data_IF_456202173646
#
_entry.id   IF_456202173646
#
_cell.length_a   1.000
_cell.length_b   1.000
_cell.length_c   1.000
_cell.angle_alpha   90.00
_cell.angle_beta   90.00
_cell.angle_gamma   90.00
#
_symmetry.space_group_name_H-M   'P 1'
#
loop_
_entity.id
_entity.type
_entity.pdbx_description
1 polymer ?
#
# COMPACT_ATOMS: atom_id res chain seq x y z
N UNK A 1 -9.99 11.33 33.80
CA UNK A 1 -10.59 10.61 32.91
C UNK A 1 -10.16 8.61 32.91
N UNK A 2 -11.51 8.13 32.93
CA UNK A 2 -11.22 6.51 32.76
C UNK A 2 -11.42 5.70 31.46
N UNK A 3 -11.12 4.72 31.02
CA UNK A 3 -11.52 3.92 30.09
C UNK A 3 -12.85 3.94 30.36
N UNK A 4 -13.35 3.55 29.37
CA UNK A 4 -15.35 2.89 29.01
C UNK A 4 -15.09 1.52 29.08
N UNK A 5 -15.47 0.31 29.63
CA UNK A 5 -15.45 -0.86 29.22
C UNK A 5 -16.91 -1.60 29.23
N UNK A 6 -17.03 -1.98 27.88
CA UNK A 6 -18.66 -2.09 27.26
C UNK A 6 -18.42 -3.76 27.25
N UNK A 7 -18.71 -4.51 28.22
CA UNK A 7 -18.62 -5.98 28.70
C UNK A 7 -20.01 -6.38 29.37
N UNK A 8 -20.28 -7.63 29.32
CA UNK A 8 -21.38 -8.46 29.60
C UNK A 8 -20.66 -9.86 30.29
N UNK A 9 -19.43 -9.58 30.62
CA UNK A 9 -18.51 -10.44 31.30
C UNK A 9 -18.19 -9.75 32.49
N UNK A 10 -19.59 -9.94 33.66
CA UNK A 10 -18.47 -9.56 35.02
C UNK A 10 -19.54 -10.96 36.01
N UNK A 11 -18.98 -11.22 36.75
CA UNK A 11 -18.69 -11.96 38.22
C UNK A 11 -20.82 -11.96 38.72
N UNK A 12 -21.45 -10.60 38.40
CA UNK A 12 -22.60 -10.30 39.05
C UNK A 12 -23.15 -10.02 38.01
N UNK A 13 -23.15 -10.21 36.90
CA UNK A 13 -24.30 -10.16 35.61
C UNK A 13 -23.78 -9.85 34.41
N UNK A 14 -24.53 -10.00 33.70
CA UNK A 14 -24.60 -10.02 32.08
C UNK A 14 -25.29 -11.34 31.39
N UNK A 15 -25.98 -9.83 30.36
CA UNK A 15 -26.74 -10.76 29.80
C UNK A 15 -26.32 -10.91 27.97
N UNK A 16 -27.53 -11.80 27.25
CA UNK A 16 -27.21 -12.14 26.08
C UNK A 16 -27.21 -10.90 24.87
N UNK A 17 -27.97 -9.99 25.45
CA UNK A 17 -28.46 -8.83 24.28
C UNK A 17 -27.48 -8.19 24.19
N UNK A 18 -27.74 -7.64 22.83
CA UNK A 18 -26.83 -6.64 22.31
C UNK A 18 -27.04 -4.80 22.96
N UNK A 19 -26.00 -4.54 22.72
CA UNK A 19 -26.10 -2.68 23.36
C UNK A 19 -25.77 -2.01 22.11
N UNK A 20 -26.83 -1.33 21.75
CA UNK A 20 -27.29 0.08 20.52
C UNK A 20 -26.62 1.04 20.84
N UNK A 21 -25.66 1.42 20.21
CA UNK A 21 -25.64 2.89 21.10
C UNK A 21 -25.98 4.02 19.93
N UNK A 22 -26.75 4.37 20.50
CA UNK A 22 -27.93 5.60 19.72
C UNK A 22 -27.24 6.77 20.01
N UNK A 23 -26.24 7.23 20.69
CA UNK A 23 -25.65 8.73 20.47
C UNK A 23 -24.17 8.61 20.62
N UNK A 24 -23.38 9.70 19.71
CA UNK A 24 -21.76 9.97 19.97
C UNK A 24 -21.57 9.91 21.19
N UNK A 25 -20.33 9.47 21.82
CA UNK A 25 -19.82 9.17 23.26
C UNK A 25 -18.78 10.51 23.09
N UNK A 26 -18.37 10.80 24.24
CA UNK A 26 -17.35 12.23 24.28
C UNK A 26 -16.34 11.94 25.60
N UNK A 27 -16.53 10.28 26.49
CA UNK A 27 -15.41 10.39 27.29
C UNK A 27 -13.71 10.68 26.29
N UNK A 28 -12.67 10.35 27.17
CA UNK A 28 -11.51 10.48 26.69
C UNK A 28 -10.37 9.21 27.09
N UNK A 29 -11.14 8.87 27.56
CA UNK A 29 -10.35 7.39 27.97
C UNK A 29 -10.79 6.00 26.91
N UNK A 30 -9.74 5.14 26.59
CA UNK A 30 -10.14 4.42 25.63
C UNK A 30 -11.46 3.42 25.68
N UNK A 31 -12.40 3.25 24.67
CA UNK A 31 -13.16 1.78 24.88
C UNK A 31 -12.95 0.33 24.81
N UNK A 32 -12.97 -0.11 26.18
CA UNK A 32 -12.17 -1.49 26.18
C UNK A 32 -13.86 -2.58 25.52
N UNK A 33 -13.70 -3.28 25.24
CA UNK A 33 -14.59 -4.25 24.74
C UNK A 33 -14.19 -5.63 25.44
N UNK A 34 -15.40 -6.05 26.48
CA UNK A 34 -14.47 -7.71 27.55
C UNK A 34 -15.85 -8.29 27.49
N UNK A 35 -16.58 -8.65 26.04
CA UNK A 35 -17.64 -9.28 25.87
C UNK A 35 -17.45 -11.02 25.65
N UNK A 36 -18.47 -11.66 26.18
CA UNK A 36 -18.58 -13.02 25.70
C UNK A 36 -18.76 -13.22 24.52
N UNK A 37 -18.70 -14.68 23.60
CA UNK A 37 -18.89 -14.80 22.09
C UNK A 37 -20.58 -14.63 22.28
N UNK A 38 -21.09 -13.62 21.44
CA UNK A 38 -22.70 -13.76 20.98
C UNK A 38 -23.31 -14.79 20.72
N UNK A 39 -24.68 -15.34 21.24
CA UNK A 39 -24.94 -16.59 20.44
C UNK A 39 -26.57 -16.19 19.87
N UNK A 40 -27.29 -15.16 20.65
CA UNK A 40 -28.18 -14.61 19.85
C UNK A 40 -28.90 -13.08 20.76
N UNK A 41 -28.80 -11.53 20.21
CA UNK A 41 -28.48 -11.66 18.89
C UNK A 41 -26.99 -12.50 18.75
N UNK A 42 -26.24 -12.80 17.57
CA UNK A 42 -24.86 -12.32 17.39
C UNK A 42 -23.97 -11.47 16.89
N UNK A 43 -24.33 -10.37 17.95
CA UNK A 43 -23.84 -9.02 18.24
C UNK A 43 -23.89 -8.79 18.99
N UNK A 44 -22.76 -8.40 19.79
CA UNK A 44 -22.19 -7.67 20.87
C UNK A 44 -22.40 -6.39 21.56
N UNK A 45 -22.54 -5.33 20.25
CA UNK A 45 -22.89 -3.92 20.06
C UNK A 45 -23.30 -3.50 18.48
N UNK A 46 -23.95 -2.65 19.09
CA UNK A 46 -24.59 -2.18 17.00
C UNK A 46 -24.06 -0.90 17.44
N UNK A 47 -24.20 0.03 16.36
CA UNK A 47 -23.71 1.48 15.66
C UNK A 47 -25.09 1.60 15.64
N UNK A 48 -25.69 2.68 16.29
CA UNK A 48 -27.51 3.54 15.98
C UNK A 48 -26.87 4.74 15.24
N UNK A 49 -25.44 5.40 15.39
CA UNK A 49 -25.18 6.57 14.79
C UNK A 49 -23.89 6.48 14.14
N UNK A 50 -23.37 7.28 13.64
CA UNK A 50 -22.36 7.56 12.90
C UNK A 50 -21.40 8.18 14.28
N UNK A 51 -20.23 7.43 14.26
CA UNK A 51 -19.11 7.89 15.33
C UNK A 51 -19.58 7.91 16.83
N UNK A 52 -20.62 6.60 16.98
CA UNK A 52 -21.79 6.29 17.91
C UNK A 52 -20.21 6.14 19.28
N UNK A 53 -18.89 5.84 18.99
CA UNK A 53 -18.11 5.30 19.43
C UNK A 53 -17.07 6.69 20.03
N UNK A 54 -16.42 7.25 20.69
CA UNK A 54 -15.14 8.41 20.86
C UNK A 54 -14.10 8.28 19.73
N UNK A 55 -14.12 9.41 18.76
CA UNK A 55 -13.10 9.20 17.70
C UNK A 55 -11.61 9.76 17.92
N UNK A 56 -11.69 10.44 18.98
CA UNK A 56 -10.14 10.05 19.42
C UNK A 56 -9.48 9.67 20.63
N UNK A 57 -10.24 8.21 20.77
CA UNK A 57 -9.68 7.37 21.94
C UNK A 57 -9.36 5.69 20.88
N UNK A 58 -8.98 5.01 21.37
CA UNK A 58 -8.66 3.87 21.24
C UNK A 58 -9.74 2.55 21.42
N UNK A 59 -10.04 1.85 20.38
CA UNK A 59 -11.05 0.71 20.10
C UNK A 59 -9.50 -0.59 21.10
N UNK A 60 -10.39 -0.88 22.07
CA UNK A 60 -9.44 -2.40 22.61
C UNK A 60 -9.84 -3.47 22.80
N UNK A 61 -9.54 -4.72 22.56
CA UNK A 61 -10.30 -5.68 23.24
C UNK A 61 -9.46 -6.93 24.01
N UNK A 62 -10.32 -7.34 25.08
CA UNK A 62 -9.85 -8.28 25.88
C UNK A 62 -8.69 -7.65 26.81
N UNK A 63 -8.71 -6.67 27.21
CA UNK A 63 -8.21 -6.07 28.52
C UNK A 63 -8.63 -6.85 29.48
N UNK A 64 -9.53 -7.28 29.79
CA UNK A 64 -9.62 -8.41 31.14
C UNK A 64 -9.71 -10.00 30.65
N UNK A 65 -9.91 -10.81 31.82
CA UNK A 65 -10.39 -12.21 31.73
C UNK A 65 -11.52 -12.44 31.06
N UNK A 66 -11.51 -13.87 30.36
CA UNK A 66 -12.86 -14.23 30.12
C UNK A 66 -13.26 -13.81 28.83
N UNK A 67 -12.79 -12.31 27.90
CA UNK A 67 -13.14 -11.98 26.86
C UNK A 67 -13.39 -13.30 25.97
N UNK A 68 -14.22 -13.41 25.18
CA UNK A 68 -14.85 -14.33 24.14
C UNK A 68 -14.51 -13.64 22.56
N UNK A 69 -15.83 -13.84 21.93
CA UNK A 69 -15.22 -13.39 20.66
C UNK A 69 -16.26 -12.40 20.12
N UNK A 70 -16.10 -11.21 21.11
CA UNK A 70 -17.55 -10.04 21.14
C UNK A 70 -17.34 -9.75 19.11
N UNK A 71 -18.57 -9.32 18.78
CA UNK A 71 -18.96 -8.27 17.78
C UNK A 71 -19.65 -7.11 17.79
N UNK A 72 -18.48 -6.44 17.20
CA UNK A 72 -19.14 -4.82 16.49
C UNK A 72 -19.88 -4.98 15.32
N UNK A 73 -20.92 -4.62 15.47
CA UNK A 73 -21.61 -4.05 13.67
C UNK A 73 -21.56 -3.01 13.72
N UNK A 74 -21.01 -2.30 12.81
CA UNK A 74 -21.12 -1.05 12.12
C UNK A 74 -22.43 -0.69 11.67
N UNK A 75 -23.77 -1.63 11.16
CA UNK A 75 -25.11 -1.58 11.01
C UNK A 75 -25.03 -0.04 9.75
N UNK A 76 -24.02 -0.20 8.90
CA UNK A 76 -24.46 1.27 8.18
C UNK A 76 -23.57 2.67 8.74
N UNK A 77 -22.83 2.77 9.55
CA UNK A 77 -22.67 3.79 9.92
C UNK A 77 -20.91 3.56 9.89
N UNK A 78 -20.40 5.22 9.31
CA UNK A 78 -18.99 5.24 9.90
C UNK A 78 -18.55 5.65 11.28
N UNK A 79 -17.81 4.89 11.44
CA UNK A 79 -16.81 5.14 12.67
C UNK A 79 -15.48 5.49 12.71
N UNK A 80 -15.07 6.24 13.10
CA UNK A 80 -13.52 7.07 13.15
C UNK A 80 -13.36 5.96 14.65
N UNK A 81 -12.44 5.61 15.04
CA UNK A 81 -11.16 5.77 16.11
C UNK A 81 -10.27 6.18 16.05
N UNK A 82 -8.97 6.09 17.01
CA UNK A 82 -7.64 6.74 17.19
C UNK A 82 -7.02 5.70 16.69
N UNK A 83 -7.15 4.28 16.89
CA UNK A 83 -6.86 3.34 17.08
C UNK A 83 -7.56 1.77 17.01
N UNK A 84 -7.15 0.44 16.33
CA UNK A 84 -7.50 -0.84 16.94
C UNK A 84 -6.42 -1.77 17.41
N UNK A 85 -6.92 -1.96 18.86
CA UNK A 85 -5.77 -2.60 19.76
C UNK A 85 -6.36 -4.37 20.41
N UNK A 86 -5.36 -4.96 20.36
CA UNK A 86 -5.31 -6.36 20.97
C UNK A 86 -5.24 -6.03 22.83
N UNK A 87 -6.00 -6.27 24.00
CA UNK A 87 -5.85 -6.62 24.76
C UNK A 87 -4.60 -7.50 25.22
N UNK A 88 -4.30 -7.86 27.05
CA UNK A 88 -3.52 -9.08 27.22
C UNK A 88 -4.17 -10.48 26.71
N UNK A 89 -5.54 -10.33 26.80
CA UNK A 89 -6.28 -11.65 27.24
C UNK A 89 -6.61 -12.43 25.79
N UNK A 90 -6.28 -11.52 24.43
CA UNK A 90 -6.59 -11.86 23.14
C UNK A 90 -6.03 -12.98 22.97
N UNK A 91 -6.38 -14.33 22.10
CA UNK A 91 -5.89 -15.36 21.42
C UNK A 91 -6.48 -15.29 20.00
N UNK A 92 -5.45 -16.66 19.24
CA UNK A 92 -6.45 -16.83 17.78
C UNK A 92 -7.89 -17.34 18.16
N UNK A 93 -8.17 -17.63 19.33
CA UNK A 93 -10.03 -18.12 19.65
C UNK A 93 -10.51 -17.18 20.27
N UNK A 94 -10.09 -15.71 21.04
CA UNK A 94 -10.44 -14.71 21.32
C UNK A 94 -10.41 -13.23 21.16
N UNK A 95 -10.89 -13.16 19.86
CA UNK A 95 -10.57 -11.53 19.18
C UNK A 95 -12.14 -10.81 18.77
N UNK A 96 -11.80 -9.56 18.74
CA UNK A 96 -12.70 -8.92 18.00
C UNK A 96 -13.21 -8.46 16.89
N UNK A 97 -14.54 -9.39 16.54
CA UNK A 97 -14.71 -9.46 15.11
C UNK A 97 -15.81 -7.83 14.93
N UNK A 98 -15.41 -7.31 14.07
CA UNK A 98 -15.95 -5.83 13.08
C UNK A 98 -16.80 -6.27 12.02
N UNK A 99 -18.02 -6.08 11.87
CA UNK A 99 -19.02 -6.29 11.03
C UNK A 99 -19.79 -5.56 10.39
N UNK A 100 -20.35 -5.28 9.25
CA UNK A 100 -21.33 -4.36 8.29
C UNK A 100 -22.89 -5.34 8.20
N UNK A 101 -23.58 -5.28 9.00
CA UNK A 101 -24.87 -6.03 8.66
C UNK A 101 -25.76 -4.90 8.48
N UNK A 102 -25.96 -4.16 8.11
CA UNK A 102 -26.86 -3.18 7.28
C UNK A 102 -26.33 -3.22 5.38
N UNK A 103 -26.87 -2.82 4.96
CA UNK A 103 -26.98 -2.89 3.16
C UNK A 103 -26.17 -2.02 2.57
N UNK A 104 -26.22 -0.90 3.27
CA UNK A 104 -25.32 0.67 3.63
C UNK A 104 -24.20 0.18 3.94
N UNK A 105 -22.90 0.41 3.14
CA UNK A 105 -21.79 0.51 3.20
C UNK A 105 -20.95 1.75 4.18
N UNK A 106 -20.26 0.46 5.28
CA UNK A 106 -19.63 1.22 6.29
C UNK A 106 -18.29 1.62 6.02
N UNK A 107 -17.71 2.69 6.28
CA UNK A 107 -16.39 3.87 6.31
C UNK A 107 -15.68 3.51 7.92
N UNK A 108 -14.80 2.22 8.37
CA UNK A 108 -14.19 2.37 9.30
C UNK A 108 -12.45 3.29 9.35
N UNK A 109 -12.48 4.72 10.35
CA UNK A 109 -11.22 5.05 10.28
C UNK A 109 -10.44 5.25 11.52
N UNK A 110 -8.76 5.01 10.76
CA UNK A 110 -8.20 4.91 12.43
C UNK A 110 -7.31 6.22 11.76
N UNK A 111 -7.50 7.00 13.35
CA UNK A 111 -7.03 8.56 12.94
C UNK A 111 -6.37 9.25 13.99
N UNK A 112 -5.52 8.41 14.73
CA UNK A 112 -4.89 9.10 16.22
C UNK A 112 -3.56 8.66 15.39
N UNK A 113 -2.99 9.63 16.41
CA UNK A 113 -1.49 10.23 16.11
C UNK A 113 -0.80 9.47 17.58
N UNK A 114 -1.40 8.75 18.42
CA UNK A 114 -0.75 7.57 19.22
C UNK A 114 -0.90 5.92 18.79
N UNK A 115 0.21 5.54 18.77
CA UNK A 115 0.31 4.23 18.01
C UNK A 115 -0.03 3.59 19.26
N UNK A 116 -0.80 1.99 18.75
CA UNK A 116 -1.46 1.16 19.92
C UNK A 116 -0.24 0.44 20.32
N UNK A 117 -0.16 0.25 21.56
CA UNK A 117 1.19 -1.49 22.09
C UNK A 117 1.05 -2.28 21.67
N UNK A 118 0.09 -3.09 21.42
CA UNK A 118 -0.40 -4.41 20.75
C UNK A 118 -1.00 -4.33 19.27
N UNK A 119 -0.53 -5.65 18.68
CA UNK A 119 -1.41 -5.43 17.01
C UNK A 119 -2.55 -5.82 17.35
N UNK A 120 -3.38 -5.28 16.32
CA UNK A 120 -4.88 -5.63 16.30
C UNK A 120 -5.18 -7.42 15.42
N UNK A 121 -5.43 -8.06 16.26
CA UNK A 121 -5.13 -9.45 15.33
C UNK A 121 -6.70 -10.29 15.15
N UNK A 122 -7.85 -9.44 15.51
CA UNK A 122 -9.23 -9.51 15.03
C UNK A 122 -9.44 -9.38 13.69
N UNK A 123 -10.90 -9.79 13.31
CA UNK A 123 -11.41 -10.52 12.38
C UNK A 123 -12.01 -9.02 11.65
N UNK A 124 -12.16 -8.33 10.47
CA UNK A 124 -13.27 -7.29 9.89
C UNK A 124 -13.05 -7.93 8.46
N UNK A 125 -15.02 -8.09 8.91
CA UNK A 125 -15.64 -8.45 7.56
C UNK A 125 -16.96 -7.70 7.05
N UNK A 126 -16.86 -7.61 6.13
CA UNK A 126 -18.24 -8.16 5.49
C UNK A 126 -19.47 -8.39 6.01
N UNK A 127 -20.53 -7.42 6.60
CA UNK A 127 -22.08 -8.38 6.44
C UNK A 127 -22.46 -8.54 5.53
N UNK A 128 -23.55 -8.02 5.35
CA UNK A 128 -24.31 -7.54 4.11
C UNK A 128 -23.64 -6.90 3.28
N UNK A 129 -23.36 -5.17 4.09
CA UNK A 129 -22.62 -4.24 3.27
C UNK A 129 -21.60 -4.65 3.56
N UNK A 130 -20.76 -3.76 2.75
CA UNK A 130 -19.40 -3.50 2.53
C UNK A 130 -18.64 -2.87 3.70
N UNK A 131 -17.31 -3.25 4.37
CA UNK A 131 -16.43 -2.33 4.85
C UNK A 131 -15.42 -1.49 4.37
N UNK A 132 -15.08 -0.10 3.97
CA UNK A 132 -13.96 0.15 3.90
C UNK A 132 -12.79 0.76 4.80
N UNK A 133 -11.65 0.63 4.68
CA UNK A 133 -10.84 0.92 5.95
C UNK A 133 -10.36 1.82 5.55
N UNK A 134 -9.99 3.31 6.29
CA UNK A 134 -9.38 4.35 6.45
C UNK A 134 -7.94 4.61 6.85
N UNK A 135 -7.24 4.61 6.84
CA UNK A 135 -5.89 4.88 7.74
C UNK A 135 -5.45 6.35 7.33
N UNK A 136 -5.90 7.26 8.56
CA UNK A 136 -5.38 8.29 8.49
C UNK A 136 -4.90 9.46 9.67
N UNK A 137 -4.42 8.52 10.74
CA UNK A 137 -3.69 9.28 11.27
C UNK A 137 -2.32 9.41 11.35
N UNK A 138 -1.59 10.10 12.40
CA UNK A 138 -0.24 10.26 12.23
C UNK A 138 0.39 8.96 12.68
N UNK A 139 -0.38 8.12 13.69
CA UNK A 139 0.69 6.71 13.83
C UNK A 139 0.88 5.54 13.08
N UNK A 140 1.11 4.43 14.20
CA UNK A 140 1.37 3.41 13.51
C UNK A 140 0.49 2.57 13.82
N UNK A 141 -0.54 2.06 12.93
CA UNK A 141 -1.96 0.84 12.89
C UNK A 141 -0.92 -0.30 12.56
N UNK A 142 -1.04 -1.58 13.36
CA UNK A 142 -0.43 -2.36 12.94
C UNK A 142 -1.87 -3.71 13.28
N UNK A 143 -1.85 -4.20 11.95
CA UNK A 143 -2.94 -5.58 12.13
C UNK A 143 -2.74 -6.93 11.57
N UNK A 144 -2.61 -7.74 12.05
CA UNK A 144 -2.21 -9.26 11.87
C UNK A 144 -3.43 -10.06 12.17
N UNK A 145 -4.51 -9.74 11.67
CA UNK A 145 -5.64 -10.70 11.95
C UNK A 145 -5.98 -11.09 10.50
N UNK A 146 -7.67 -10.99 10.05
CA UNK A 146 -7.99 -11.60 9.02
C UNK A 146 -9.36 -10.77 8.52
N UNK A 147 -9.04 -10.17 7.29
CA UNK A 147 -10.34 -9.62 6.70
C UNK A 147 -10.64 -10.27 5.37
N UNK A 148 -12.24 -10.05 5.61
CA UNK A 148 -13.13 -10.49 5.04
C UNK A 148 -13.80 -9.59 3.88
N UNK A 149 -13.54 -8.19 4.42
CA UNK A 149 -14.24 -6.92 3.58
C UNK A 149 -13.58 -6.86 2.16
N UNK A 150 -14.77 -5.99 1.17
CA UNK A 150 -14.58 -5.71 -0.27
C UNK A 150 -14.11 -4.52 -0.28
N UNK A 151 -14.58 -3.98 0.59
CA UNK A 151 -14.12 -1.54 0.26
C UNK A 151 -13.37 -1.05 -0.11
N UNK A 152 -12.06 -1.97 0.57
CA UNK A 152 -10.89 -1.53 0.20
C UNK A 152 -10.28 -0.39 1.39
N UNK A 153 -8.52 -0.53 1.04
CA UNK A 153 -7.97 0.23 2.14
C UNK A 153 -7.75 1.63 1.57
N UNK A 154 -7.70 2.47 1.82
CA UNK A 154 -7.23 4.00 1.93
C UNK A 154 -6.14 4.66 3.00
N UNK A 155 -4.75 4.26 2.85
CA UNK A 155 -3.81 4.91 3.59
C UNK A 155 -3.32 6.36 3.29
N UNK A 156 -3.79 7.22 3.54
CA UNK A 156 -3.46 8.72 3.90
C UNK A 156 -2.38 9.48 4.68
N UNK A 157 -2.24 9.05 6.03
CA UNK A 157 -1.01 9.39 6.87
C UNK A 157 -0.42 8.25 7.63
N UNK A 158 0.43 8.51 8.24
CA UNK A 158 1.11 7.11 9.07
C UNK A 158 1.45 6.30 8.55
N UNK A 159 1.60 4.71 9.49
CA UNK A 159 2.27 3.91 8.69
C UNK A 159 0.39 3.27 8.91
N UNK A 160 0.42 1.99 7.78
CA UNK A 160 -0.53 1.13 8.02
C UNK A 160 0.75 -0.29 7.96
N UNK A 161 1.00 -1.32 9.09
CA UNK A 161 1.58 -1.86 9.28
C UNK A 161 0.75 -3.53 9.20
N UNK A 162 1.44 -4.46 8.33
CA UNK A 162 0.29 -5.77 8.04
C UNK A 162 1.71 -6.80 8.34
N UNK A 163 1.54 -7.33 9.49
CA UNK A 163 1.89 -8.56 9.70
C UNK A 163 0.42 -10.19 9.62
N UNK A 164 1.61 -11.13 8.88
CA UNK A 164 1.09 -12.68 8.92
C UNK A 164 0.90 -12.66 10.59
N UNK A 165 -0.80 -13.84 10.80
CA UNK A 165 -0.50 -14.54 11.65
C UNK A 165 0.88 -15.58 11.80
N UNK A 166 1.51 -15.58 12.72
CA UNK A 166 2.38 -16.58 13.09
C UNK A 166 2.43 -17.93 12.21
N UNK A 167 3.63 -17.89 11.11
CA UNK A 167 3.93 -18.95 9.73
C UNK A 167 3.05 -18.60 8.56
N UNK A 168 2.44 -17.74 8.48
CA UNK A 168 1.59 -17.81 7.15
C UNK A 168 2.26 -16.51 6.19
N UNK A 169 2.46 -16.98 4.87
CA UNK A 169 3.23 -16.29 4.34
C UNK A 169 2.87 -15.29 3.21
N UNK A 170 1.15 -15.37 3.27
CA UNK A 170 0.35 -14.72 2.90
C UNK A 170 -0.66 -14.43 4.30
N UNK A 171 -1.05 -12.76 4.04
CA UNK A 171 -2.06 -11.62 4.86
C UNK A 171 -3.36 -11.70 4.08
N UNK A 172 -4.36 -11.60 4.55
CA UNK A 172 -5.69 -11.08 4.19
C UNK A 172 -5.82 -10.17 5.21
N UNK A 173 -4.90 -9.14 6.17
CA UNK A 173 -5.36 -8.36 7.17
C UNK A 173 -6.49 -6.94 6.11
N UNK A 174 -5.95 -7.09 4.88
CA UNK A 174 -6.48 -5.94 3.96
C UNK A 174 -7.97 -6.35 3.37
N UNK A 175 -8.48 -7.11 3.56
CA UNK A 175 -9.36 -7.86 3.13
C UNK A 175 -9.22 -8.13 1.66
N UNK A 176 -10.01 -8.03 0.35
CA UNK A 176 -9.68 -8.42 -1.13
C UNK A 176 -10.27 -6.89 -2.11
N UNK A 177 -10.53 -5.73 -1.25
CA UNK A 177 -10.50 -4.64 -2.02
C UNK A 177 -9.14 -4.09 -2.28
N UNK A 178 -8.75 -2.87 -3.27
CA UNK A 178 -7.79 -2.16 -3.65
C UNK A 178 -7.35 -1.44 -2.70
N UNK A 179 -6.01 -1.46 -2.51
CA UNK A 179 -5.17 -0.52 -1.86
C UNK A 179 -4.92 0.70 -2.02
N UNK A 180 -5.13 2.19 -2.13
CA UNK A 180 -5.01 3.12 -2.32
C UNK A 180 -3.68 3.89 -0.82
N UNK A 181 -2.89 4.34 -1.61
CA UNK A 181 -1.84 5.11 -0.91
C UNK A 181 -1.84 6.38 -1.28
N UNK A 182 -1.61 7.33 -0.26
CA UNK A 182 -1.14 8.45 -0.84
C UNK A 182 -1.06 9.78 0.35
N UNK A 183 -0.81 11.02 -0.03
CA UNK A 183 -0.47 11.85 1.40
C UNK A 183 1.06 11.75 2.05
N UNK A 184 0.97 11.35 3.26
CA UNK A 184 2.36 11.42 4.11
C UNK A 184 1.84 9.88 4.26
N UNK A 185 0.88 8.70 3.48
CA UNK A 185 0.64 7.50 3.68
C UNK A 185 1.96 6.96 3.76
N UNK A 186 1.61 5.43 4.57
CA UNK A 186 2.89 4.07 4.63
C UNK A 186 2.18 3.07 4.85
N UNK A 187 1.81 2.00 3.62
CA UNK A 187 2.14 0.50 3.51
C UNK A 187 3.47 -0.15 4.10
N UNK A 188 3.15 -0.76 5.10
CA UNK A 188 4.19 -1.46 4.95
C UNK A 188 3.69 -3.09 5.09
N UNK A 189 4.44 -3.85 4.83
CA UNK A 189 4.09 -4.99 4.96
C UNK A 189 4.79 -6.06 4.82
N UNK A 190 4.69 -6.92 6.03
CA UNK A 190 5.67 -8.46 6.07
C UNK A 190 5.22 -9.65 5.85
N UNK A 191 4.42 -9.41 5.03
CA UNK A 191 4.06 -10.85 3.98
C UNK A 191 3.36 -10.47 2.39
N UNK A 192 3.42 -11.63 1.73
CA UNK A 192 2.46 -11.26 0.68
C UNK A 192 0.90 -10.99 0.85
N UNK A 193 0.53 -9.95 -0.12
CA UNK A 193 -0.50 -9.89 -0.43
C UNK A 193 -1.68 -9.92 -1.26
N UNK A 194 -2.70 -9.98 -1.50
CA UNK A 194 -3.45 -10.41 -2.71
C UNK A 194 -3.46 -9.11 -3.60
N UNK A 195 -4.10 -8.18 -2.34
CA UNK A 195 -4.59 -6.66 -3.25
C UNK A 195 -3.73 -6.11 -4.06
N UNK A 196 -4.85 -5.66 -5.50
CA UNK A 196 -4.32 -4.22 -6.15
C UNK A 196 -3.59 -3.31 -4.94
N UNK A 197 -2.58 -2.55 -6.03
CA UNK A 197 -1.70 -1.42 -4.06
C UNK A 197 -1.25 -0.42 -5.62
N UNK A 198 -2.28 0.76 -5.35
CA UNK A 198 -2.25 1.94 -5.92
C UNK A 198 -1.11 2.91 -5.24
N UNK A 199 -0.21 3.49 -5.04
CA UNK A 199 0.58 4.12 -4.60
C UNK A 199 0.19 5.72 -5.96
N UNK A 200 0.21 7.03 -5.03
CA UNK A 200 -0.65 7.95 -5.39
C UNK A 200 0.71 8.71 -5.06
N UNK A 201 1.03 10.32 -5.36
CA UNK A 201 2.13 10.72 -5.25
C UNK A 201 2.09 11.44 -3.06
N UNK A 202 3.40 11.31 -2.91
CA UNK A 202 3.69 11.44 -1.42
C UNK A 202 3.20 9.94 -0.52
N UNK A 203 2.43 9.25 -1.50
CA UNK A 203 2.37 7.59 -0.69
C UNK A 203 3.77 6.68 -0.59
N UNK A 204 3.89 5.75 0.09
CA UNK A 204 5.03 4.89 0.53
C UNK A 204 4.41 3.77 0.78
N UNK A 205 5.32 2.88 -0.31
CA UNK A 205 4.28 1.07 -0.11
C UNK A 205 5.66 0.73 0.91
N UNK A 206 6.34 0.03 1.48
CA UNK A 206 7.78 -0.97 1.96
C UNK A 206 7.14 -1.67 2.45
N UNK A 207 7.25 -2.87 1.00
CA UNK A 207 7.64 -4.45 1.20
C UNK A 207 8.41 -5.13 1.27
N UNK A 208 8.80 -5.82 2.12
CA UNK A 208 9.88 -6.90 2.21
C UNK A 208 9.65 -7.49 1.05
N UNK A 209 8.62 -8.24 0.22
CA UNK A 209 9.48 -8.91 -1.13
C UNK A 209 8.59 -8.44 -2.46
N UNK A 210 9.38 -8.43 -2.99
CA UNK A 210 8.71 -8.56 -4.63
C UNK A 210 9.51 -10.14 -6.08
N UNK A 211 8.15 -10.43 -6.06
CA UNK A 211 8.16 -11.90 -6.38
C UNK A 211 8.48 -11.46 -8.22
N UNK A 212 9.08 -12.63 -8.69
CA UNK A 212 9.35 -13.05 -10.54
C UNK A 212 7.66 -12.47 -11.07
N UNK A 213 7.23 -12.35 -12.35
CA UNK A 213 6.29 -11.66 -12.45
C UNK A 213 5.26 -10.17 -11.95
N UNK A 214 6.29 -9.98 -10.53
CA UNK A 214 5.40 -8.39 -10.17
C UNK A 214 5.05 -7.88 -10.89
N UNK A 215 4.30 -6.95 -10.84
CA UNK A 215 3.80 -5.67 -11.77
C UNK A 215 3.40 -5.22 -10.81
N UNK A 216 4.40 -3.78 -10.73
CA UNK A 216 4.88 -2.69 -10.16
C UNK A 216 4.68 -1.54 -10.90
N UNK A 217 3.54 -0.49 -10.49
CA UNK A 217 3.46 0.93 -11.42
C UNK A 217 4.18 2.20 -10.62
N UNK A 218 4.92 2.83 -11.42
CA UNK A 218 5.86 4.27 -10.81
C UNK A 218 5.21 5.02 -12.03
N UNK A 219 4.76 6.07 -11.48
CA UNK A 219 4.00 7.20 -12.12
C UNK A 219 5.19 8.58 -11.86
N UNK A 220 5.10 9.10 -13.17
CA UNK A 220 5.62 10.89 -13.29
C UNK A 220 4.76 11.73 -13.77
N UNK A 221 4.89 12.98 -13.00
CA UNK A 221 4.46 14.03 -13.69
C UNK A 221 4.87 15.08 -13.75
N UNK A 222 5.80 15.13 -12.94
CA UNK A 222 7.09 16.38 -13.43
C UNK A 222 8.35 15.89 -13.27
N UNK A 223 9.13 15.37 -14.32
CA UNK A 223 10.40 14.48 -14.16
C UNK A 223 11.51 15.71 -13.49
N UNK A 224 11.10 17.35 -13.04
CA UNK A 224 12.69 18.24 -12.52
C UNK A 224 12.14 18.47 -11.33
N UNK A 225 10.85 17.69 -10.67
CA UNK A 225 10.60 17.75 -9.16
C UNK A 225 11.54 16.75 -8.72
N UNK A 226 11.22 16.44 -6.79
CA UNK A 226 12.11 15.37 -6.21
C UNK A 226 11.31 14.26 -6.60
N UNK A 227 11.71 13.02 -5.85
CA UNK A 227 11.37 12.04 -5.80
C UNK A 227 10.28 11.81 -4.36
N UNK A 228 8.99 11.52 -4.54
CA UNK A 228 8.29 11.49 -4.19
C UNK A 228 6.78 12.46 -4.31
N UNK A 229 7.33 13.54 -4.88
CA UNK A 229 6.52 14.87 -5.83
C UNK A 229 5.97 15.19 -7.17
N UNK A 230 7.28 14.90 -7.86
CA UNK A 230 7.05 15.02 -9.60
C UNK A 230 7.19 13.64 -9.81
N UNK A 231 7.43 12.48 -9.18
CA UNK A 231 7.30 10.87 -9.59
C UNK A 231 7.29 10.35 -8.76
N UNK A 232 7.19 9.07 -8.38
CA UNK A 232 6.76 7.77 -7.44
C UNK A 232 8.98 7.67 -6.97
N UNK A 233 8.24 7.32 -5.47
CA UNK A 233 9.71 6.53 -5.24
C UNK A 233 9.12 5.40 -3.97
N UNK A 234 9.83 4.52 -4.14
CA UNK A 234 10.06 3.52 -3.32
C UNK A 234 10.93 3.27 -2.19
N UNK A 235 10.77 3.25 -0.91
CA UNK A 235 11.31 3.13 0.23
C UNK A 235 11.76 2.28 1.38
N UNK A 236 12.54 1.13 1.13
CA UNK A 236 12.76 -0.35 1.32
C UNK A 236 13.23 -0.21 3.02
N UNK A 237 13.18 0.75 3.41
CA UNK A 237 13.49 0.85 5.28
C UNK A 237 14.19 -0.52 5.94
N UNK A 238 13.72 -1.70 5.66
CA UNK A 238 13.79 -2.53 6.39
C UNK A 238 14.20 -4.21 5.70
N UNK A 239 15.02 -3.18 4.12
CA UNK A 239 15.41 -4.28 3.05
C UNK A 239 14.54 -4.59 2.42
N UNK A 240 14.93 -5.00 0.67
CA UNK A 240 13.90 -5.69 -0.08
C UNK A 240 14.80 -6.64 -0.63
N UNK A 241 13.76 -7.93 -0.32
CA UNK A 241 13.65 -9.32 -0.88
C UNK A 241 13.70 -9.39 -2.20
N UNK A 242 14.61 -10.13 -3.18
CA UNK A 242 14.32 -10.19 -4.58
C UNK A 242 14.63 -11.69 -4.17
N UNK A 243 14.69 -12.54 -2.96
CA UNK A 243 14.90 -13.67 -3.18
C UNK A 243 14.35 -14.88 -4.42
N UNK A 244 13.06 -14.42 -4.51
CA UNK A 244 11.88 -14.99 -5.41
C UNK A 244 11.91 -14.54 -6.86
N UNK A 245 12.58 -13.67 -6.88
CA UNK A 245 12.89 -12.71 -8.57
C UNK A 245 13.19 -13.69 -9.53
N UNK A 246 13.19 -13.27 -10.76
CA UNK A 246 13.70 -14.22 -12.03
C UNK A 246 14.00 -13.52 -13.09
N UNK A 247 15.12 -13.76 -13.81
CA UNK A 247 15.51 -13.12 -15.26
C UNK A 247 14.42 -13.78 -16.39
N UNK A 248 13.65 -15.52 -16.23
CA UNK A 248 13.29 -15.31 -16.83
C UNK A 248 11.43 -14.79 -16.79
N UNK A 249 11.14 -14.62 -15.66
CA UNK A 249 10.13 -14.04 -15.27
C UNK A 249 10.19 -12.72 -14.71
N UNK A 250 10.44 -11.68 -15.54
CA UNK A 250 11.01 -10.16 -15.05
C UNK A 250 9.69 -9.68 -13.73
N UNK A 251 10.59 -8.89 -12.79
CA UNK A 251 9.40 -8.11 -11.91
C UNK A 251 9.07 -6.68 -13.45
N UNK A 252 7.87 -6.69 -13.86
CA UNK A 252 7.33 -5.69 -14.79
C UNK A 252 6.88 -4.20 -14.09
N UNK A 253 8.38 -3.23 -14.41
CA UNK A 253 7.86 -2.09 -14.38
C UNK A 253 6.92 -1.11 -15.17
N UNK A 254 5.69 -0.61 -14.93
CA UNK A 254 4.51 -0.31 -15.55
C UNK A 254 5.11 1.42 -15.45
N UNK A 255 5.34 2.00 -16.30
CA UNK A 255 5.49 3.43 -16.29
C UNK A 255 4.27 3.83 -16.76
N UNK A 256 3.87 5.09 -16.09
CA UNK A 256 2.76 5.33 -15.91
C UNK A 256 3.12 7.25 -16.53
N UNK A 257 2.15 8.01 -17.01
CA UNK A 257 2.66 9.60 -17.03
C UNK A 257 1.62 10.21 -16.97
N UNK A 258 1.21 11.37 -15.94
CA UNK A 258 0.11 12.27 -16.26
C UNK A 258 0.28 13.59 -16.07
N UNK A 259 -0.85 14.31 -16.57
CA UNK A 259 -0.75 15.75 -16.04
C UNK A 259 -0.36 16.52 -15.57
N UNK A 260 -1.27 16.09 -14.23
CA UNK A 260 -1.36 16.25 -12.59
C UNK A 260 -1.91 15.53 -12.13
N UNK A 261 -0.54 15.28 -10.40
CA UNK A 261 -0.86 14.34 -9.79
C UNK A 261 -2.38 14.11 -9.27
N UNK A 262 -3.11 12.89 -9.12
CA UNK A 262 -3.79 12.29 -8.79
C UNK A 262 -5.50 12.30 -10.03
N UNK A 263 -4.68 12.24 -11.45
CA UNK A 263 -5.63 12.42 -12.68
C UNK A 263 -5.90 10.84 -12.51
N UNK A 264 -6.81 10.06 -12.90
CA UNK A 264 -7.38 9.19 -13.51
C UNK A 264 -6.88 8.45 -14.61
N UNK A 265 -6.30 8.98 -15.32
CA UNK A 265 -6.20 8.68 -16.62
C UNK A 265 -5.17 9.51 -17.35
N UNK A 266 -3.81 8.58 -18.04
CA UNK A 266 -2.46 8.88 -18.40
C UNK A 266 -2.45 10.51 -19.62
N UNK A 267 -1.49 10.59 -18.89
CA UNK A 267 -1.38 12.45 -19.34
C UNK A 267 0.08 12.41 -19.58
N UNK A 268 0.14 14.06 -20.36
CA UNK A 268 1.64 14.59 -20.72
C UNK A 268 2.49 15.00 -19.34
N UNK A 269 3.70 14.61 -19.01
CA UNK A 269 4.12 14.99 -17.73
C UNK A 269 5.06 16.27 -18.33
N UNK A 270 5.56 16.98 -16.88
CA UNK A 270 6.04 18.55 -16.73
C UNK A 270 7.83 18.04 -16.83
N UNK A 271 8.33 18.69 -17.60
CA UNK A 271 9.80 17.94 -17.49
C UNK A 271 10.74 16.98 -17.94
N UNK A 272 9.89 16.33 -19.11
CA UNK A 272 10.45 15.20 -19.35
C UNK A 272 10.34 15.11 -20.63
N UNK A 273 11.18 15.84 -21.78
CA UNK A 273 11.50 15.88 -23.12
C UNK A 273 11.96 14.69 -23.45
N UNK A 274 11.35 14.20 -24.79
CA UNK A 274 12.13 12.53 -25.79
C UNK A 274 13.17 12.82 -25.85
N UNK A 275 14.15 13.94 -25.43
CA UNK A 275 15.70 13.55 -26.10
C UNK A 275 16.35 14.39 -24.37
N UNK A 276 17.46 13.34 -24.08
CA UNK A 276 17.93 13.45 -23.30
C UNK A 276 18.19 12.20 -22.14
N UNK A 277 18.98 11.98 -21.43
CA UNK A 277 18.74 10.76 -20.03
C UNK A 277 18.25 11.45 -19.30
N UNK A 278 16.82 10.57 -18.45
CA UNK A 278 16.36 11.56 -17.25
C UNK A 278 16.40 10.25 -16.50
N UNK A 279 17.13 10.10 -15.39
CA UNK A 279 17.52 9.44 -13.81
C UNK A 279 16.19 9.39 -13.27
N UNK A 280 15.62 8.88 -12.30
CA UNK A 280 14.43 8.49 -11.39
C UNK A 280 15.57 7.62 -10.50
N UNK A 281 14.98 8.35 -9.12
CA UNK A 281 15.18 7.60 -7.85
C UNK A 281 14.17 6.82 -8.11
N UNK A 282 13.81 5.36 -8.26
CA UNK A 282 13.28 4.44 -8.31
C UNK A 282 12.78 3.80 -7.03
N UNK A 283 13.98 3.81 -6.10
CA UNK A 283 13.92 2.89 -4.74
C UNK A 283 15.49 3.25 -3.93
N UNK A 284 15.09 2.96 -2.91
CA UNK A 284 16.23 3.15 -1.66
C UNK A 284 15.61 2.01 -1.13
N UNK A 285 16.89 1.15 -0.91
CA UNK A 285 16.57 -0.25 0.32
C UNK A 285 17.83 0.06 1.46
N UNK A 286 17.60 -0.44 2.67
CA UNK A 286 18.52 -0.29 3.74
C UNK A 286 19.29 -2.30 3.54
N UNK A 287 18.75 -2.79 2.65
CA UNK A 287 19.40 -3.91 2.08
C UNK A 287 18.94 -4.54 0.87
N UNK A 288 19.29 -5.30 -0.11
CA UNK A 288 19.10 -5.83 -1.54
C UNK A 288 19.05 -7.50 -0.89
N UNK A 289 18.52 -8.62 -0.69
CA UNK A 289 18.59 -9.62 -1.17
C UNK A 289 17.87 -10.61 -2.43
N UNK A 290 18.94 -10.55 -2.96
CA UNK A 290 19.06 -11.40 -4.64
C UNK A 290 18.47 -12.85 -4.49
N UNK A 291 17.88 -13.11 -5.73
CA UNK A 291 17.88 -14.54 -5.88
C UNK A 291 18.77 -15.32 -5.87
N UNK A 292 20.22 -15.16 -6.03
CA UNK A 292 21.01 -15.95 -6.02
C UNK A 292 22.24 -15.16 -5.74
N UNK A 293 23.67 -15.27 -5.04
CA UNK A 293 24.79 -14.54 -5.11
C UNK A 293 25.37 -14.42 -6.61
N UNK A 294 25.44 -12.78 -6.95
CA UNK A 294 26.24 -12.52 -8.21
C UNK A 294 25.32 -12.10 -9.23
N UNK A 295 23.84 -12.55 -8.69
CA UNK A 295 22.43 -11.51 -9.51
C UNK A 295 22.42 -10.25 -9.85
N UNK A 296 23.04 -9.65 -11.02
CA UNK A 296 22.70 -8.58 -11.32
C UNK A 296 21.24 -8.08 -11.05
N UNK A 297 20.71 -6.95 -10.29
CA UNK A 297 19.38 -6.94 -9.92
C UNK A 297 18.73 -6.04 -11.00
N UNK A 298 19.22 -5.57 -11.79
CA UNK A 298 18.96 -4.71 -13.27
C UNK A 298 18.37 -5.76 -14.13
N UNK A 299 19.03 -6.95 -14.27
CA UNK A 299 18.44 -7.55 -15.51
C UNK A 299 17.10 -8.33 -14.65
N UNK A 300 16.26 -8.15 -13.45
CA UNK A 300 15.34 -8.71 -12.98
C UNK A 300 13.68 -7.83 -13.37
N UNK A 301 14.01 -6.93 -13.80
CA UNK A 301 12.83 -6.18 -14.69
C UNK A 301 12.61 -5.64 -15.60
N UNK A 302 11.82 -5.48 -16.46
CA UNK A 302 11.02 -5.32 -17.65
C UNK A 302 10.41 -3.84 -17.28
N UNK A 303 9.78 -3.43 -18.52
CA UNK A 303 8.83 -2.63 -18.43
C UNK A 303 7.92 -2.53 -19.72
N UNK A 304 6.91 -1.55 -19.05
CA UNK A 304 5.57 -1.56 -19.72
C UNK A 304 5.34 -0.14 -19.10
N UNK A 305 5.11 0.49 -21.35
CA UNK A 305 5.22 1.85 -21.30
C UNK A 305 3.77 2.81 -21.97
N UNK A 306 2.63 1.27 -21.87
CA UNK A 306 1.83 1.48 -22.70
C UNK A 306 0.92 2.65 -22.24
N UNK A 307 0.73 3.12 -20.94
CA UNK A 307 0.50 4.23 -20.50
C UNK A 307 1.38 5.26 -20.42
N UNK A 308 2.18 5.55 -21.32
CA UNK A 308 3.55 6.76 -21.15
C UNK A 308 3.69 7.47 -22.37
N UNK A 309 3.78 8.72 -22.02
CA UNK A 309 4.18 9.61 -23.03
C UNK A 309 5.23 10.71 -22.45
N UNK A 310 5.95 11.31 -23.40
CA UNK A 310 6.71 12.16 -22.75
C UNK A 310 6.13 13.91 -22.97
N UNK A 311 6.50 14.49 -22.52
CA UNK A 311 5.98 16.49 -22.33
C UNK A 311 5.98 16.55 -23.69
N UNK A 312 5.64 15.97 -24.94
CA UNK A 312 5.43 16.62 -26.16
C UNK A 312 4.55 15.83 -26.76
N UNK A 313 4.05 14.51 -25.77
CA UNK A 313 2.90 13.95 -26.36
C UNK A 313 3.48 12.43 -27.14
N UNK A 314 4.59 12.40 -27.37
CA UNK A 314 4.84 10.98 -28.30
C UNK A 314 5.01 9.91 -27.32
N UNK A 315 4.89 8.73 -27.64
CA UNK A 315 5.08 7.59 -26.80
C UNK A 315 6.06 6.70 -26.80
N UNK A 316 6.70 6.00 -25.45
CA UNK A 316 8.14 5.27 -25.68
C UNK A 316 8.00 4.13 -26.22
N UNK A 317 9.13 2.83 -25.46
CA UNK A 317 9.25 2.11 -25.78
C UNK A 317 9.90 1.10 -24.56
N UNK A 318 9.75 0.22 -24.30
CA UNK A 318 10.47 -0.41 -23.67
C UNK A 318 11.84 -0.71 -23.40
N UNK A 319 12.64 -0.79 -24.35
CA UNK A 319 13.78 -1.05 -24.66
C UNK A 319 14.68 0.43 -24.65
N UNK A 320 14.14 1.44 -24.03
CA UNK A 320 14.76 2.81 -24.16
C UNK A 320 14.46 3.08 -22.62
N UNK A 321 14.10 2.36 -21.47
CA UNK A 321 14.43 2.30 -20.18
C UNK A 321 14.77 1.20 -19.65
N UNK A 322 16.08 1.61 -18.48
CA UNK A 322 16.79 1.11 -17.99
C UNK A 322 16.85 0.90 -16.55
N UNK A 323 17.21 -0.11 -15.64
CA UNK A 323 17.44 -0.15 -14.02
C UNK A 323 18.16 -0.18 -14.00
N UNK A 324 19.07 0.70 -13.09
CA UNK A 324 20.31 0.41 -12.96
C UNK A 324 20.27 0.31 -10.64
N UNK A 325 21.51 -0.78 -10.80
CA UNK A 325 21.83 -0.51 -8.98
C UNK A 325 23.02 -0.46 -8.86
N UNK A 326 22.82 0.75 -7.64
CA UNK A 326 24.22 0.83 -7.00
C UNK A 326 23.99 0.34 -5.34
N UNK A 327 24.89 -0.69 -5.33
CA UNK A 327 25.01 -1.88 -4.06
C UNK A 327 25.93 -0.78 -2.75
N UNK A 328 26.02 0.43 -3.09
CA UNK A 328 27.03 1.20 -2.06
C UNK A 328 25.68 2.00 -1.01
N UNK A 329 24.86 2.99 -2.30
CA UNK A 329 23.85 3.49 -1.53
C UNK A 329 22.54 2.70 -1.68
N UNK A 330 22.88 1.53 -2.16
CA UNK A 330 21.64 0.29 -2.16
C UNK A 330 19.95 1.32 -2.53
N UNK A 331 20.42 1.87 -3.93
CA UNK A 331 19.66 2.58 -4.13
C UNK A 331 19.18 2.31 -6.18
N UNK A 332 18.05 2.22 -6.21
CA UNK A 332 17.41 1.51 -8.15
C UNK A 332 17.34 2.72 -8.40
N UNK A 333 17.86 2.86 -9.37
CA UNK A 333 17.25 3.88 -10.24
C UNK A 333 17.04 3.81 -11.65
N UNK A 334 15.79 3.85 -12.22
CA UNK A 334 15.13 3.92 -13.35
C UNK A 334 15.79 5.24 -14.49
N UNK A 335 16.15 5.07 -15.79
CA UNK A 335 16.26 5.79 -16.27
C UNK A 335 15.44 5.75 -17.83
N UNK A 336 15.23 7.04 -18.05
CA UNK A 336 14.35 7.08 -19.25
C UNK A 336 15.87 7.26 -20.19
N UNK A 337 16.25 6.74 -21.17
CA UNK A 337 17.35 7.06 -22.40
C UNK A 337 16.99 7.33 -23.42
N UNK A 338 17.37 8.44 -24.21
CA UNK A 338 16.96 9.36 -25.65
C UNK A 338 16.77 8.15 -26.77
N UNK A 339 15.72 7.73 -27.19
CA UNK A 339 15.55 7.67 -28.39
C UNK A 339 16.93 7.99 -29.57
N UNK A 340 17.56 6.84 -30.01
CA UNK A 340 18.55 7.23 -30.82
C UNK A 340 17.92 8.27 -32.19
N UNK A 341 18.71 9.66 -32.44
CA UNK A 341 18.31 10.18 -33.15
C UNK A 341 18.05 9.71 -34.41
N UNK A 342 17.14 9.57 -35.34
CA UNK A 342 17.14 8.57 -37.04
C UNK A 342 18.32 9.81 -37.61
N UNK A 343 18.63 10.53 -37.89
CA UNK A 343 19.59 11.30 -38.09
C UNK A 343 21.29 10.84 -37.88
N UNK A 344 21.10 10.51 -36.74
CA UNK A 344 22.33 10.14 -36.05
C UNK A 344 23.23 9.18 -36.99
N UNK A 345 22.29 7.86 -37.30
CA UNK A 345 22.30 6.62 -38.55
C UNK A 345 22.73 7.31 -39.71
N UNK A 346 21.70 8.35 -40.37
CA UNK A 346 21.81 9.32 -41.50
C UNK A 346 23.11 9.88 -42.07
N UNK A 347 23.35 10.63 -40.90
CA UNK A 347 25.10 11.73 -41.31
C UNK A 347 26.11 10.36 -41.61
N UNK A 348 26.12 9.11 -40.69
CA UNK A 348 27.23 8.03 -40.67
C UNK A 348 27.21 7.34 -41.69
N UNK A 349 25.45 7.01 -42.33
CA UNK A 349 25.65 6.64 -43.57
C UNK A 349 26.25 7.51 -44.58
N UNK A 350 25.97 8.75 -44.81
CA UNK A 350 26.59 9.41 -45.98
C UNK A 350 28.15 10.14 -46.20
N UNK A 351 28.82 10.00 -44.83
CA UNK A 351 29.98 9.67 -44.31
C UNK A 351 30.49 8.89 -44.92
N UNK A 352 29.93 7.54 -44.87
CA UNK A 352 30.75 6.43 -45.32
C UNK A 352 30.20 6.54 -47.19
N UNK A 353 29.73 7.18 -47.41
CA UNK A 353 29.18 7.17 -48.55
C UNK A 353 29.96 8.02 -49.63
N UNK A 354 30.38 8.88 -48.84
CA UNK A 354 31.40 9.84 -49.04
C UNK A 354 32.55 9.42 -49.23
N UNK A 355 33.21 8.53 -48.20
CA UNK A 355 34.44 7.74 -48.10
C UNK A 355 34.67 6.63 -49.06
N UNK A 356 33.36 5.96 -49.58
CA UNK A 356 33.38 4.87 -50.76
C UNK A 356 33.47 5.74 -52.03
N UNK A 357 32.76 7.03 -52.39
CA UNK A 357 33.24 7.73 -53.41
C UNK A 357 34.78 8.02 -53.40
N UNK A 358 35.30 8.45 -52.40
CA UNK A 358 36.64 9.22 -52.66
C UNK A 358 37.81 8.30 -52.72
N UNK A 359 37.33 6.75 -52.51
CA UNK A 359 38.08 5.33 -52.52
C UNK A 359 38.28 5.03 -53.82
N UNK A 360 37.24 5.18 -54.23
CA UNK A 360 37.40 4.79 -56.02
C UNK A 360 37.90 5.32 -56.66
N UNK A 361 37.61 6.97 -56.66
CA UNK A 361 38.63 8.20 -57.23
C UNK A 361 40.45 7.54 -57.63
N UNK A 362 40.62 6.85 -56.48
CA UNK A 362 41.84 6.48 -56.40
C UNK A 362 42.87 5.66 -57.31
N UNK A 363 41.38 4.39 -57.60
CA UNK A 363 42.20 3.23 -58.57
C UNK A 363 41.68 3.55 -59.37
N UNK A 364 41.36 4.33 -60.34
CA UNK A 364 41.19 4.89 -61.49
C UNK A 364 42.13 5.95 -62.36
N UNK A 365 43.16 6.25 -61.75
CA UNK A 365 44.41 6.80 -62.31
C UNK A 365 45.67 6.11 -61.96
#
# INVERSE_FOLDING_TARGET
DSDVDLSNNSTTGGGTGALTLTGASTYTGNTTINANTPTSPAVSIILGVNNALPVTTGLIVGTKTGVGVPVLDLNGKNQQVAYIADGSFVTAAKYLKIVNNSATASVLTLAGSVSPGNSFSGYISDGIGVISLVKAGSNTQTLSGYGAYSGGVTVNAGTLKVIPPSGASLSSALGSGAVIIGGTGQLFVAANIANAITVNSGGRLSTVTMAAGAIIEWKVNDASASAGVGYDTFNFSTGLDLSTASTSNKIVVRIISFNSPGDAAAGRPLSLPRLGEHPFVFATASSVIPPSFGTNIADLFTYDVSQFQYSDGSSSKASLWEMSFDQTTQTMTLTAVPEPSTYGLGLGALLLAVAAIRRRRRSGA
#
